data_IF_808757585186
#
_entry.id   IF_808757585186
#
_cell.length_a   1.000
_cell.length_b   1.000
_cell.length_c   1.000
_cell.angle_alpha   90.00
_cell.angle_beta   90.00
_cell.angle_gamma   90.00
#
_symmetry.space_group_name_H-M   'P 1'
#
loop_
_entity.id
_entity.type
_entity.pdbx_description
1 polymer ?
#
# COMPACT_ATOMS: atom_id res chain seq x y z
N UNK A 1 9.95 -25.53 -21.59
CA UNK A 1 11.17 -24.55 -20.93
C UNK A 1 10.52 -22.90 -21.15
N UNK A 2 9.98 -22.98 -19.71
CA UNK A 2 9.67 -21.34 -19.24
C UNK A 2 10.88 -21.01 -18.76
N UNK A 3 11.20 -19.87 -19.26
CA UNK A 3 12.61 -19.14 -18.67
C UNK A 3 11.76 -18.30 -17.66
N UNK A 4 12.19 -18.91 -16.14
CA UNK A 4 11.42 -17.68 -15.20
C UNK A 4 12.29 -16.60 -15.04
N UNK A 5 12.60 -15.54 -15.83
CA UNK A 5 13.18 -14.56 -15.19
C UNK A 5 13.05 -13.71 -14.28
N UNK A 6 14.24 -14.34 -13.19
CA UNK A 6 13.80 -13.60 -12.09
C UNK A 6 14.91 -12.08 -11.85
N UNK A 7 14.46 -11.30 -11.85
CA UNK A 7 15.52 -10.11 -11.72
C UNK A 7 15.54 -9.35 -10.26
N UNK A 8 16.41 -9.05 -10.13
CA UNK A 8 17.10 -8.10 -8.44
C UNK A 8 17.59 -6.95 -9.00
N UNK A 9 17.13 -5.69 -8.55
CA UNK A 9 17.24 -4.13 -8.99
C UNK A 9 17.90 -3.92 -7.51
N UNK A 10 19.00 -3.23 -7.84
CA UNK A 10 19.75 -2.11 -7.11
C UNK A 10 19.56 -0.76 -7.48
N UNK A 11 19.18 0.15 -7.03
CA UNK A 11 19.54 1.88 -7.03
C UNK A 11 19.51 2.42 -6.12
N UNK A 12 20.39 3.70 -6.36
CA UNK A 12 20.65 4.29 -5.47
C UNK A 12 21.42 5.51 -6.11
N UNK A 13 20.40 6.55 -6.19
CA UNK A 13 20.45 7.98 -7.00
C UNK A 13 20.05 9.41 -6.04
N UNK A 14 19.97 10.78 -6.47
CA UNK A 14 19.18 11.61 -5.96
C UNK A 14 17.43 11.56 -6.48
N UNK A 15 17.57 11.05 -8.42
CA UNK A 15 15.96 10.52 -9.05
C UNK A 15 16.57 9.78 -9.66
N UNK A 16 15.20 8.58 -9.55
CA UNK A 16 15.37 7.62 -11.00
C UNK A 16 14.07 7.30 -10.94
N UNK A 17 13.86 6.47 -12.56
CA UNK A 17 12.62 5.81 -12.79
C UNK A 17 13.02 4.13 -13.51
N UNK A 18 12.20 3.59 -12.18
CA UNK A 18 12.44 1.93 -12.94
C UNK A 18 11.24 1.42 -13.23
N UNK A 19 11.53 0.78 -14.41
CA UNK A 19 10.38 0.41 -15.42
C UNK A 19 10.51 -1.43 -15.26
N UNK A 20 9.89 -2.50 -14.87
CA UNK A 20 10.36 -4.05 -14.77
C UNK A 20 9.30 -4.69 -14.91
N UNK A 21 9.66 -5.71 -16.19
CA UNK A 21 8.71 -6.52 -16.42
C UNK A 21 9.38 -8.11 -16.98
N UNK A 22 8.63 -9.06 -16.30
CA UNK A 22 8.91 -10.05 -15.65
C UNK A 22 8.20 -10.99 -15.43
N UNK A 23 8.59 -12.12 -14.96
CA UNK A 23 7.42 -13.39 -14.07
C UNK A 23 8.12 -12.96 -12.98
N UNK A 24 8.88 -12.40 -12.14
CA UNK A 24 9.70 -12.18 -10.64
C UNK A 24 10.50 -11.11 -10.67
N UNK A 25 10.23 -9.83 -9.59
CA UNK A 25 10.61 -9.18 -9.40
C UNK A 25 11.76 -8.78 -7.90
N UNK A 26 12.63 -8.49 -7.55
CA UNK A 26 12.91 -7.70 -6.54
C UNK A 26 13.49 -6.41 -6.58
N UNK A 27 13.13 -5.37 -5.86
CA UNK A 27 13.49 -3.76 -6.15
C UNK A 27 13.92 -3.42 -5.06
N UNK A 28 14.78 -3.06 -4.86
CA UNK A 28 15.47 -2.28 -4.01
C UNK A 28 16.29 -0.80 -3.99
N UNK A 29 15.56 0.23 -3.47
CA UNK A 29 16.08 1.89 -4.27
C UNK A 29 15.55 2.48 -3.10
N UNK A 30 17.42 3.44 -2.88
CA UNK A 30 17.44 4.18 -2.22
C UNK A 30 17.47 5.78 -3.12
N UNK A 31 16.51 6.70 -2.62
CA UNK A 31 17.09 7.94 -3.51
C UNK A 31 15.90 8.99 -2.96
N UNK A 32 16.35 10.31 -3.41
CA UNK A 32 15.55 11.41 -3.11
C UNK A 32 14.11 11.87 -3.42
N UNK A 33 14.17 11.10 -4.65
CA UNK A 33 12.76 10.67 -5.72
C UNK A 33 12.91 9.66 -6.55
N UNK A 34 11.92 8.73 -6.62
CA UNK A 34 11.47 7.56 -6.99
C UNK A 34 10.21 7.64 -7.94
N UNK A 35 9.93 6.89 -8.57
CA UNK A 35 9.26 6.21 -9.41
C UNK A 35 9.06 5.15 -9.75
N UNK A 36 8.14 3.94 -9.52
CA UNK A 36 8.70 2.52 -9.78
C UNK A 36 7.12 1.95 -11.13
N UNK A 37 7.35 1.52 -11.67
CA UNK A 37 6.54 1.14 -12.63
C UNK A 37 6.46 -0.87 -12.54
N UNK A 38 6.11 -1.60 -12.47
CA UNK A 38 6.08 -2.94 -12.22
C UNK A 38 4.74 -3.62 -12.75
N UNK A 39 5.46 -4.74 -13.82
CA UNK A 39 4.41 -6.05 -14.04
C UNK A 39 4.86 -7.04 -14.42
N UNK A 40 4.04 -7.92 -13.50
CA UNK A 40 5.19 -9.71 -13.56
C UNK A 40 3.47 -10.55 -12.05
N UNK A 41 3.96 -11.36 -12.49
CA UNK A 41 3.22 -12.39 -11.67
C UNK A 41 3.49 -12.15 -9.82
N UNK A 42 4.91 -12.11 -9.75
CA UNK A 42 4.85 -11.53 -8.61
C UNK A 42 5.91 -10.55 -8.31
N UNK A 43 6.19 -9.75 -7.22
CA UNK A 43 7.14 -8.57 -6.68
C UNK A 43 7.55 -8.75 -5.48
N UNK A 44 8.64 -8.03 -5.18
CA UNK A 44 8.81 -7.30 -3.44
C UNK A 44 9.40 -6.42 -3.81
N UNK A 45 8.64 -5.27 -3.61
CA UNK A 45 9.39 -3.94 -3.11
C UNK A 45 10.19 -3.52 -1.90
N UNK A 46 11.25 -3.07 -2.31
CA UNK A 46 11.69 -1.95 -0.72
C UNK A 46 11.98 -1.06 -1.25
N UNK A 47 11.46 0.56 -0.65
CA UNK A 47 11.93 2.06 -1.42
C UNK A 47 12.06 2.43 0.64
N UNK A 48 13.18 3.38 0.02
CA UNK A 48 13.96 4.39 0.76
C UNK A 48 13.78 5.46 0.52
N UNK A 49 13.24 6.49 0.48
CA UNK A 49 13.06 7.87 0.08
C UNK A 49 12.42 8.74 0.61
N UNK A 50 13.12 10.66 0.42
CA UNK A 50 11.74 11.36 0.48
C UNK A 50 10.72 11.08 0.11
N UNK A 51 10.42 10.88 -1.13
CA UNK A 51 9.10 11.00 -2.31
C UNK A 51 9.32 9.79 -2.80
N UNK A 52 8.35 8.91 -2.57
CA UNK A 52 8.37 8.02 -4.20
C UNK A 52 6.92 8.22 -4.81
N UNK A 53 6.75 7.30 -6.03
CA UNK A 53 5.57 7.09 -6.50
C UNK A 53 5.59 5.40 -7.02
N UNK A 54 4.55 4.29 -6.83
CA UNK A 54 5.02 2.91 -7.00
C UNK A 54 2.87 2.95 -7.87
N UNK A 55 4.01 2.08 -9.07
CA UNK A 55 2.61 1.43 -10.15
C UNK A 55 2.74 0.03 -10.02
N UNK A 56 2.35 -0.64 -9.94
CA UNK A 56 2.23 -1.82 -9.54
C UNK A 56 0.72 -2.90 -10.23
N UNK A 57 1.32 -3.53 -11.31
CA UNK A 57 0.44 -5.24 -11.09
C UNK A 57 1.26 -6.25 -11.49
N UNK A 58 0.53 -7.13 -10.47
CA UNK A 58 0.83 -8.35 -10.76
C UNK A 58 -0.68 -9.54 -10.10
N UNK A 59 0.54 -10.82 -10.15
CA UNK A 59 -0.97 -11.45 -9.24
C UNK A 59 -0.69 -11.11 -7.47
N UNK A 60 0.55 -11.25 -7.01
CA UNK A 60 0.91 -11.24 -5.80
C UNK A 60 1.74 -9.69 -5.79
N UNK A 61 2.24 -9.31 -4.11
CA UNK A 61 2.88 -8.34 -4.21
C UNK A 61 3.25 -8.30 -3.03
N UNK A 62 4.44 -7.88 -2.62
CA UNK A 62 4.65 -7.10 -1.36
C UNK A 62 5.82 -5.90 -1.17
N UNK A 63 5.05 -4.81 -0.72
CA UNK A 63 5.23 -3.77 -0.72
C UNK A 63 6.08 -3.05 0.90
N UNK A 64 7.46 -2.53 0.98
CA UNK A 64 7.74 -2.09 2.00
C UNK A 64 8.39 -0.72 1.55
N UNK A 65 7.89 0.20 2.43
CA UNK A 65 7.93 1.71 1.75
C UNK A 65 8.23 2.41 3.17
N UNK A 66 9.15 3.52 3.27
CA UNK A 66 10.03 4.17 3.93
C UNK A 66 10.06 5.48 2.88
N UNK A 67 9.43 6.18 4.07
CA UNK A 67 9.54 8.07 3.04
C UNK A 67 8.67 9.30 4.54
N UNK A 68 9.15 10.45 3.75
CA UNK A 68 8.32 11.14 4.01
C UNK A 68 7.02 11.22 3.60
N UNK A 69 6.69 10.93 2.06
CA UNK A 69 5.48 11.42 1.01
C UNK A 69 5.43 9.91 -0.09
N UNK A 70 4.58 9.32 0.13
CA UNK A 70 4.17 8.50 -0.94
C UNK A 70 2.83 8.14 -1.65
N UNK A 71 2.77 8.11 -2.65
CA UNK A 71 1.90 7.61 -3.66
C UNK A 71 2.04 6.25 -4.05
N UNK A 72 0.83 5.29 -4.12
CA UNK A 72 0.87 4.08 -4.15
C UNK A 72 -0.21 3.20 -5.00
N UNK A 73 -0.06 2.94 -6.12
CA UNK A 73 -1.55 2.06 -7.11
C UNK A 73 -0.76 0.92 -7.31
N UNK A 74 -1.55 0.16 -6.75
CA UNK A 74 -1.49 -0.87 -6.79
C UNK A 74 -3.02 -2.10 -7.33
N UNK A 75 -2.45 -3.27 -8.24
CA UNK A 75 -3.54 -3.96 -8.70
C UNK A 75 -3.15 -5.22 -8.63
N UNK A 76 -3.71 -5.98 -7.61
CA UNK A 76 -3.63 -8.04 -7.83
C UNK A 76 -4.31 -8.18 -7.00
N UNK A 77 -4.58 -10.00 -7.52
CA UNK A 77 -5.41 -10.60 -6.65
C UNK A 77 -4.89 -10.64 -5.48
N UNK A 78 -3.33 -10.50 -4.60
CA UNK A 78 -3.30 -10.58 -3.13
C UNK A 78 -2.07 -9.43 -3.14
N UNK A 79 -2.47 -8.71 -1.88
CA UNK A 79 -1.20 -7.47 -1.47
C UNK A 79 -1.00 -7.22 -0.07
N UNK A 80 0.17 -7.28 0.05
CA UNK A 80 0.76 -6.60 1.71
C UNK A 80 1.29 -5.20 1.50
N UNK A 81 1.18 -4.43 2.13
CA UNK A 81 1.69 -3.30 2.25
C UNK A 81 2.26 -2.87 3.79
N UNK A 82 3.44 -2.57 3.96
CA UNK A 82 4.01 -1.45 4.97
C UNK A 82 4.50 -0.40 4.29
N UNK A 83 4.06 0.19 5.45
CA UNK A 83 4.56 1.78 5.45
C UNK A 83 4.66 2.51 6.36
N UNK A 84 5.90 3.23 6.28
CA UNK A 84 5.98 4.31 7.55
C UNK A 84 6.76 5.68 6.97
N UNK A 85 5.71 6.25 7.37
CA UNK A 85 5.45 7.81 6.69
C UNK A 85 4.75 8.92 7.20
N UNK A 86 5.21 10.18 6.88
CA UNK A 86 4.28 11.10 6.94
C UNK A 86 2.92 11.26 6.78
N UNK A 87 3.38 11.23 5.40
CA UNK A 87 2.00 11.76 4.45
C UNK A 87 1.86 10.48 3.59
N UNK A 88 1.03 9.23 3.21
CA UNK A 88 0.78 8.98 2.20
C UNK A 88 -0.79 8.98 1.53
N UNK A 89 -0.51 7.98 0.07
CA UNK A 89 -2.26 7.82 -0.17
C UNK A 89 -2.07 6.53 -1.24
N UNK A 90 -2.95 5.35 -0.42
CA UNK A 90 -2.74 3.86 -1.07
C UNK A 90 -4.01 3.51 -2.07
N UNK A 91 -4.06 4.09 -3.32
CA UNK A 91 -5.35 3.30 -4.06
C UNK A 91 -4.71 2.14 -4.41
N UNK A 92 -5.66 0.73 -3.88
CA UNK A 92 -5.57 -0.33 -4.21
C UNK A 92 -6.83 -1.23 -4.48
N UNK A 93 -6.76 -1.90 -5.33
CA UNK A 93 -8.05 -2.83 -6.56
C UNK A 93 -7.25 -4.68 -6.20
N UNK A 94 -7.92 -5.27 -5.16
CA UNK A 94 -7.73 -6.89 -5.54
C UNK A 94 -8.60 -7.26 -4.51
N UNK A 95 -8.36 -8.80 -4.37
CA UNK A 95 -9.27 -9.99 -3.58
C UNK A 95 -9.04 -9.71 -2.35
N UNK A 96 -7.93 -9.81 -2.08
CA UNK A 96 -7.13 -9.73 -0.71
C UNK A 96 -6.39 -8.65 -0.63
N UNK A 97 -6.33 -7.51 0.17
CA UNK A 97 -5.91 -6.36 0.45
C UNK A 97 -5.01 -6.67 2.21
N UNK A 98 -3.70 -6.68 2.60
CA UNK A 98 -3.59 -6.33 3.93
C UNK A 98 -2.88 -5.28 4.07
N UNK A 99 -2.80 -3.87 4.93
CA UNK A 99 -2.44 -2.59 5.09
C UNK A 99 -1.63 -2.65 6.53
N UNK A 100 -0.61 -2.64 6.61
CA UNK A 100 0.02 -2.35 7.63
C UNK A 100 0.85 -1.18 7.78
N UNK A 101 0.27 -0.10 8.19
CA UNK A 101 0.51 1.64 8.27
C UNK A 101 0.79 2.14 9.10
N UNK A 102 2.17 3.13 9.59
CA UNK A 102 2.29 4.06 10.53
C UNK A 102 2.54 5.49 10.00
N UNK A 103 2.00 6.62 10.48
CA UNK A 103 1.90 7.64 9.63
C UNK A 103 1.02 8.77 10.86
N UNK A 104 1.76 10.20 9.80
CA UNK A 104 0.79 11.31 11.02
C UNK A 104 -0.21 11.38 10.18
N UNK A 105 -0.40 11.05 8.94
CA UNK A 105 -1.14 12.15 7.71
C UNK A 105 -1.77 10.55 6.82
N UNK A 106 -2.68 10.00 6.25
CA UNK A 106 -2.93 9.06 5.78
C UNK A 106 -4.33 9.31 4.73
N UNK A 107 -4.75 8.80 3.61
CA UNK A 107 -5.97 8.91 2.85
C UNK A 107 -5.51 6.97 2.25
N UNK A 108 -6.38 6.10 2.17
CA UNK A 108 -6.38 4.59 2.07
C UNK A 108 -7.50 4.73 1.06
N UNK A 109 -7.82 4.10 -0.45
CA UNK A 109 -9.13 3.98 -1.33
C UNK A 109 -8.44 2.54 -1.15
N UNK A 110 -9.91 1.45 -1.17
CA UNK A 110 -9.85 -0.06 -1.05
C UNK A 110 -10.98 -0.12 -1.90
N UNK A 111 -10.61 -1.26 -2.92
CA UNK A 111 -12.02 -1.94 -3.54
C UNK A 111 -11.22 -3.96 -3.48
N UNK A 112 -11.72 -4.36 -3.05
CA UNK A 112 -11.83 -5.49 -2.70
C UNK A 112 -12.91 -6.54 -2.18
N UNK A 113 -12.71 -7.93 -2.21
CA UNK A 113 -13.66 -8.71 -1.43
C UNK A 113 -13.50 -8.81 -0.19
N UNK A 114 -12.17 -8.85 0.18
CA UNK A 114 -11.69 -8.66 1.69
C UNK A 114 -10.02 -7.92 1.95
N UNK A 115 -9.90 -6.68 2.83
CA UNK A 115 -9.52 -6.44 3.51
C UNK A 115 -9.08 -6.60 4.47
N UNK A 116 -7.83 -5.96 4.97
CA UNK A 116 -7.39 -5.88 6.40
C UNK A 116 -6.98 -5.03 6.80
N UNK A 117 -6.99 -3.55 7.57
CA UNK A 117 -5.47 -2.29 7.31
C UNK A 117 -5.65 -2.42 9.22
N UNK A 118 -4.02 -2.73 9.26
CA UNK A 118 -3.89 -2.05 10.95
C UNK A 118 -3.14 -1.27 10.81
N UNK A 119 -3.05 0.15 11.95
CA UNK A 119 -3.13 1.61 11.40
C UNK A 119 -2.65 2.15 12.74
N UNK A 120 -1.74 2.70 12.96
CA UNK A 120 -1.35 3.80 14.25
C UNK A 120 -0.56 4.99 13.56
N UNK A 121 -1.69 6.16 13.80
CA UNK A 121 -1.73 7.34 12.93
C UNK A 121 -2.61 8.74 14.38
N UNK A 122 -2.23 9.54 13.45
CA UNK A 122 -2.52 10.77 14.09
C UNK A 122 -3.73 10.95 13.40
N UNK A 123 -4.05 11.12 11.77
CA UNK A 123 -5.10 11.32 11.16
C UNK A 123 -5.57 10.51 9.95
N UNK A 124 -6.40 9.70 9.89
CA UNK A 124 -6.95 8.60 8.62
C UNK A 124 -8.16 9.29 7.99
N UNK A 125 -8.54 9.60 6.87
CA UNK A 125 -9.29 8.76 5.96
C UNK A 125 -9.59 7.15 5.40
N UNK A 126 -10.29 6.36 5.70
CA UNK A 126 -10.65 5.42 4.66
C UNK A 126 -12.09 5.54 4.13
N UNK A 127 -11.32 5.07 2.22
CA UNK A 127 -12.97 5.03 1.44
C UNK A 127 -12.56 3.62 1.74
N UNK A 128 -13.52 2.50 1.72
CA UNK A 128 -13.75 1.25 0.98
C UNK A 128 -14.83 0.82 0.47
N UNK A 129 -14.71 -0.36 -0.38
CA UNK A 129 -15.67 -1.10 -1.01
C UNK A 129 -15.54 -2.30 -1.03
N UNK A 130 -16.40 -3.19 -0.08
CA UNK A 130 -15.98 -4.87 -0.06
C UNK A 130 -16.74 -5.47 0.85
N UNK A 131 -17.37 -6.82 -0.05
CA UNK A 131 -17.82 -7.80 0.78
C UNK A 131 -17.41 -7.65 2.23
N UNK A 132 -16.10 -7.57 2.73
CA UNK A 132 -15.89 -8.16 4.39
C UNK A 132 -14.79 -6.95 4.58
N UNK A 133 -14.64 -6.44 5.35
CA UNK A 133 -13.68 -5.26 5.65
C UNK A 133 -13.44 -5.79 7.39
N UNK A 134 -12.04 -5.44 7.78
CA UNK A 134 -11.95 -5.62 9.25
C UNK A 134 -10.69 -4.19 9.48
N UNK A 135 -11.31 -3.26 10.15
CA UNK A 135 -9.96 -2.15 10.71
C UNK A 135 -9.23 -2.72 11.97
N UNK A 136 -8.18 -2.28 12.19
CA UNK A 136 -7.95 -2.12 13.39
C UNK A 136 -7.13 -0.86 13.43
N UNK A 137 -7.61 0.11 14.02
CA UNK A 137 -6.43 1.83 14.51
C UNK A 137 -6.39 1.99 15.57
N UNK A 138 -5.53 2.72 15.68
CA UNK A 138 -4.98 3.57 17.09
C UNK A 138 -4.96 4.81 16.71
N UNK A 139 -5.69 5.71 16.26
CA UNK A 139 -5.54 7.05 15.98
C UNK A 139 -5.89 8.09 16.91
N UNK A 140 -5.50 9.31 17.29
CA UNK A 140 -6.08 10.54 17.70
C UNK A 140 -7.35 10.65 17.03
N UNK A 141 -7.33 10.99 15.50
CA UNK A 141 -9.03 11.24 14.99
C UNK A 141 -8.88 10.28 13.68
N UNK A 142 -10.01 9.89 13.11
CA UNK A 142 -10.26 9.23 12.58
C UNK A 142 -11.46 8.93 11.76
N UNK A 143 -11.91 9.21 10.43
CA UNK A 143 -13.14 9.03 9.36
C UNK A 143 -13.23 7.81 8.55
N UNK A 144 -14.01 7.20 8.71
CA UNK A 144 -14.19 5.75 7.44
C UNK A 144 -15.35 5.98 6.67
N UNK A 145 -15.02 5.89 5.55
CA UNK A 145 -16.57 5.42 4.83
C UNK A 145 -16.32 3.82 4.16
N UNK A 146 -17.65 3.29 4.55
CA UNK A 146 -17.89 1.47 4.16
C UNK A 146 -18.69 1.65 3.36
N UNK A 147 -18.31 0.85 1.91
CA UNK A 147 -19.90 -0.03 1.02
C UNK A 147 -19.30 -1.19 1.28
N UNK A 148 -19.89 -2.01 2.34
CA UNK A 148 -19.99 -3.31 2.56
C UNK A 148 -20.90 -4.20 3.46
N UNK A 149 -21.10 -5.26 2.99
CA UNK A 149 -21.46 -6.34 3.06
C UNK A 149 -21.35 -6.99 4.63
N UNK A 150 -20.29 -6.85 5.27
CA UNK A 150 -20.04 -7.04 6.82
C UNK A 150 -18.65 -5.99 7.00
N UNK A 151 -18.41 -5.48 8.48
CA UNK A 151 -17.51 -4.64 8.76
C UNK A 151 -17.16 -5.03 9.91
N UNK A 152 -16.06 -5.15 10.46
CA UNK A 152 -15.54 -4.68 11.85
C UNK A 152 -14.77 -3.63 11.98
N UNK A 153 -14.91 -2.92 12.78
CA UNK A 153 -13.55 -2.12 13.47
C UNK A 153 -13.55 -1.62 14.71
N UNK A 154 -12.13 -2.10 14.73
CA UNK A 154 -11.77 -1.68 16.31
C UNK A 154 -11.03 -0.35 16.01
N UNK A 155 -11.47 0.59 17.44
CA UNK A 155 -10.81 1.62 17.35
C UNK A 155 -10.38 2.09 18.78
N UNK A 156 -9.22 2.31 19.22
CA UNK A 156 -8.77 3.20 20.27
C UNK A 156 -8.57 4.43 19.61
N UNK A 157 -9.45 5.77 19.96
CA UNK A 157 -9.25 7.02 19.09
C UNK A 157 -9.78 7.84 20.39
N UNK A 158 -9.35 9.36 19.97
CA UNK A 158 -9.92 10.07 21.18
C UNK A 158 -11.41 10.57 20.39
N UNK A 159 -11.32 10.20 19.21
CA UNK A 159 -12.33 10.84 18.37
C UNK A 159 -12.54 9.92 16.81
N UNK A 160 -13.68 9.58 16.72
CA UNK A 160 -13.75 8.50 15.37
C UNK A 160 -15.27 9.29 14.41
N UNK A 161 -15.50 8.60 13.45
CA UNK A 161 -16.63 8.69 12.89
C UNK A 161 -16.40 7.60 11.83
N UNK A 162 -17.71 7.40 11.45
CA UNK A 162 -18.16 5.83 10.39
C UNK A 162 -19.23 5.76 10.05
N UNK A 163 -18.95 5.90 8.65
CA UNK A 163 -20.08 6.44 7.39
C UNK A 163 -20.45 4.91 7.08
N UNK A 164 -21.49 4.30 6.66
CA UNK A 164 -21.89 2.73 6.11
C UNK A 164 -22.89 3.09 5.04
#
# INVERSE_FOLDING_TARGET
YSQSDRHTVYSQSDRHTVYLQSDRHTVYSQSDRHTVYLQSDRHTVYLQSGRHTVYSQSDRHTVYLQSDRHTVYLQSDRQTVYSQSDRHTVYSQSDRHTVYSQSDRHTVYLQSDRHTVYSQFDRHTVYSQSDRHTVYSQPDRHTVYLQSDRHTVYSQSDRHTVYL
#
